data_IF_134821470183
#
_entry.id   IF_134821470183
#
_cell.length_a   1.000
_cell.length_b   1.000
_cell.length_c   1.000
_cell.angle_alpha   90.00
_cell.angle_beta   90.00
_cell.angle_gamma   90.00
#
_symmetry.space_group_name_H-M   'P 1'
#
loop_
_entity.id
_entity.type
_entity.pdbx_description
1 polymer ?
#
# COMPACT_ATOMS: atom_id res chain seq x y z
N UNK A 1 -6.49 -13.30 -17.02
CA UNK A 1 -6.16 -12.92 -15.60
C UNK A 1 -6.64 -13.82 -14.54
N UNK A 2 -6.60 -14.60 -13.90
CA UNK A 2 -6.76 -15.21 -12.76
C UNK A 2 -6.74 -13.95 -11.63
N UNK A 3 -7.87 -13.43 -11.37
CA UNK A 3 -8.19 -12.75 -9.84
C UNK A 3 -7.49 -13.19 -8.43
N UNK A 4 -7.25 -12.63 -7.97
CA UNK A 4 -6.33 -12.73 -6.61
C UNK A 4 -8.09 -13.43 -5.77
N UNK A 5 -7.80 -14.92 -5.59
CA UNK A 5 -9.17 -15.19 -5.26
C UNK A 5 -8.71 -15.39 -3.44
N UNK A 6 -9.42 -15.02 -2.53
CA UNK A 6 -9.54 -14.97 -1.03
C UNK A 6 -9.47 -16.00 -0.44
N UNK A 7 -9.36 -16.96 -1.17
CA UNK A 7 -9.19 -18.27 -0.80
C UNK A 7 -7.85 -18.86 -0.38
N UNK A 8 -7.08 -18.26 -0.72
CA UNK A 8 -5.09 -18.53 -0.69
C UNK A 8 -4.38 -17.60 -0.19
N UNK A 9 -3.69 -18.98 1.07
CA UNK A 9 -3.08 -17.79 2.09
C UNK A 9 -1.62 -18.41 1.33
N UNK A 10 -0.92 -16.94 1.32
CA UNK A 10 0.14 -16.68 0.79
C UNK A 10 1.38 -17.52 1.63
N UNK A 11 1.28 -17.66 2.89
CA UNK A 11 2.11 -17.72 4.10
C UNK A 11 2.03 -19.40 4.11
N UNK A 12 1.55 -20.04 3.45
CA UNK A 12 1.51 -21.77 2.94
C UNK A 12 2.47 -21.44 1.77
N UNK A 13 3.65 -21.78 1.60
CA UNK A 13 4.35 -21.94 0.84
C UNK A 13 4.11 -23.23 -0.13
N UNK A 14 3.75 -24.03 -0.15
CA UNK A 14 3.16 -25.60 -0.87
C UNK A 14 2.11 -24.75 -1.20
N UNK A 15 1.01 -24.42 -1.19
CA UNK A 15 -0.25 -23.59 -1.97
C UNK A 15 0.19 -22.62 -2.53
N UNK A 16 1.27 -21.51 -2.61
CA UNK A 16 1.96 -20.59 -3.35
C UNK A 16 2.51 -21.38 -4.30
N UNK A 17 3.58 -22.15 -4.34
CA UNK A 17 4.20 -22.78 -5.31
C UNK A 17 3.43 -23.63 -5.99
N UNK A 18 2.36 -24.61 -5.48
CA UNK A 18 1.47 -25.21 -6.43
C UNK A 18 0.77 -23.90 -7.37
N UNK A 19 0.28 -23.03 -7.27
CA UNK A 19 -1.42 -22.06 -7.75
C UNK A 19 -0.33 -21.99 -8.80
N UNK A 20 1.23 -20.91 -8.44
CA UNK A 20 1.23 -19.98 -9.43
C UNK A 20 2.40 -21.17 -10.25
N UNK A 21 2.77 -22.18 -9.89
CA UNK A 21 3.61 -23.18 -11.07
C UNK A 21 2.99 -24.01 -11.91
N UNK A 22 0.97 -23.74 -11.36
CA UNK A 22 -0.07 -24.50 -12.48
C UNK A 22 -0.54 -23.51 -13.45
N UNK A 23 0.06 -21.76 -13.16
CA UNK A 23 -0.82 -20.95 -13.84
C UNK A 23 0.68 -20.63 -15.07
N UNK A 24 1.98 -20.92 -14.52
CA UNK A 24 3.07 -20.20 -14.74
C UNK A 24 3.72 -19.33 -15.58
N UNK A 25 2.98 -18.04 -14.99
CA UNK A 25 2.59 -16.70 -15.54
C UNK A 25 3.56 -16.06 -15.78
N UNK A 26 4.02 -15.13 -17.06
CA UNK A 26 4.87 -14.54 -17.36
C UNK A 26 5.13 -13.39 -15.85
N UNK A 27 4.34 -12.87 -15.48
CA UNK A 27 4.27 -12.01 -14.45
C UNK A 27 3.20 -12.13 -13.22
N UNK A 28 4.11 -11.86 -12.08
CA UNK A 28 3.01 -11.81 -11.03
C UNK A 28 2.82 -10.22 -10.12
N UNK A 29 1.50 -9.77 -10.20
CA UNK A 29 1.34 -8.89 -9.40
C UNK A 29 1.09 -8.62 -8.04
N UNK A 30 1.86 -8.46 -6.77
CA UNK A 30 1.44 -8.90 -5.25
C UNK A 30 0.57 -7.87 -4.87
N UNK A 31 -0.08 -7.91 -4.84
CA UNK A 31 -1.15 -7.03 -4.50
C UNK A 31 -1.44 -7.73 -2.36
N UNK A 32 -1.63 -8.75 -2.02
CA UNK A 32 -1.74 -9.16 -0.88
C UNK A 32 -0.84 -8.64 0.12
N UNK A 33 -1.52 -8.14 1.00
CA UNK A 33 -1.22 -7.93 2.74
C UNK A 33 -1.55 -7.23 4.03
N UNK A 34 -0.93 -7.84 5.01
CA UNK A 34 -1.73 -7.48 6.18
C UNK A 34 -1.58 -5.60 6.58
N UNK A 35 -2.79 -4.79 6.23
CA UNK A 35 -2.83 -3.44 5.85
C UNK A 35 -3.76 -2.67 6.81
N UNK A 36 -3.83 -3.35 8.30
CA UNK A 36 -4.42 -2.82 9.54
C UNK A 36 -3.14 -2.21 10.59
N UNK A 37 -2.70 -0.89 9.81
CA UNK A 37 -1.77 -1.08 10.77
C UNK A 37 -1.69 -0.46 12.27
N UNK A 38 -2.96 0.00 12.86
CA UNK A 38 -3.04 -0.19 14.27
C UNK A 38 -2.54 -1.58 14.37
N UNK A 39 -3.49 -2.24 14.21
CA UNK A 39 -4.19 -3.86 14.74
C UNK A 39 -2.69 -4.35 14.35
N UNK A 40 -1.65 -4.33 14.03
CA UNK A 40 -0.19 -5.06 13.30
C UNK A 40 0.29 -4.67 14.65
N UNK A 41 0.38 -3.60 15.09
CA UNK A 41 1.08 -4.03 16.70
C UNK A 41 0.63 -4.62 17.56
N UNK A 42 -0.74 -5.35 17.64
CA UNK A 42 -1.39 -6.13 18.34
C UNK A 42 -0.83 -7.75 17.64
N UNK A 43 -0.70 -7.93 16.56
CA UNK A 43 -0.62 -8.70 15.24
C UNK A 43 1.05 -9.07 15.17
N UNK A 44 1.98 -8.59 15.49
CA UNK A 44 3.38 -8.57 15.07
C UNK A 44 3.93 -9.82 14.15
N UNK A 45 3.47 -10.64 14.68
CA UNK A 45 3.81 -12.65 13.85
C UNK A 45 3.38 -12.70 12.64
N UNK A 46 1.67 -12.38 12.31
CA UNK A 46 0.59 -12.51 11.59
C UNK A 46 1.12 -11.42 10.59
N UNK A 47 1.14 -10.19 11.40
CA UNK A 47 1.96 -9.37 10.09
C UNK A 47 3.09 -9.61 9.49
N UNK A 48 4.15 -10.21 9.58
CA UNK A 48 5.65 -10.56 9.28
C UNK A 48 5.25 -12.13 8.22
N UNK A 49 4.47 -12.81 9.38
CA UNK A 49 4.25 -13.93 8.35
C UNK A 49 3.63 -13.73 6.96
N UNK A 50 2.40 -12.53 6.78
CA UNK A 50 1.75 -12.15 5.31
C UNK A 50 2.87 -10.91 4.71
N UNK A 51 2.95 -10.07 5.21
CA UNK A 51 3.69 -9.60 4.89
C UNK A 51 5.84 -9.61 4.09
N UNK A 52 5.96 -10.29 5.03
CA UNK A 52 7.28 -10.36 4.44
C UNK A 52 7.60 -12.47 3.89
N UNK A 53 7.23 -13.20 5.02
CA UNK A 53 7.76 -14.46 5.11
C UNK A 53 6.66 -14.68 3.19
N UNK A 54 4.93 -14.71 3.02
CA UNK A 54 4.46 -14.66 2.09
C UNK A 54 4.81 -14.14 0.83
N UNK A 55 5.27 -12.94 0.90
CA UNK A 55 6.11 -11.80 -0.33
C UNK A 55 7.42 -13.14 -0.91
N UNK A 56 8.38 -13.81 0.32
CA UNK A 56 9.32 -14.33 0.04
C UNK A 56 9.06 -15.35 -0.53
N UNK A 57 7.98 -16.26 -0.08
CA UNK A 57 7.49 -17.28 -0.79
C UNK A 57 7.19 -17.46 -2.27
N UNK A 58 6.92 -16.12 -2.53
CA UNK A 58 5.87 -15.58 -3.94
C UNK A 58 7.54 -15.38 -4.96
N UNK A 59 7.96 -14.85 -4.16
CA UNK A 59 9.49 -14.09 -4.63
C UNK A 59 10.47 -15.75 -5.20
N UNK A 60 10.16 -16.30 -4.31
CA UNK A 60 11.18 -17.68 -4.45
C UNK A 60 10.56 -18.79 -5.80
N UNK A 61 8.84 -18.47 -5.86
CA UNK A 61 8.37 -19.48 -7.14
C UNK A 61 8.58 -18.22 -8.37
N UNK A 62 8.96 -17.44 -8.36
CA UNK A 62 9.24 -16.48 -9.07
C UNK A 62 9.94 -16.27 -9.79
N UNK A 63 11.31 -16.65 -8.72
CA UNK A 63 12.78 -17.06 -9.04
C UNK A 63 12.54 -18.53 -10.09
N UNK A 64 11.75 -19.82 -9.59
CA UNK A 64 12.13 -20.86 -9.92
C UNK A 64 11.57 -20.45 -11.58
N UNK A 65 10.78 -19.51 -11.62
CA UNK A 65 9.72 -19.48 -13.30
C UNK A 65 10.19 -18.51 -13.92
N UNK A 66 11.97 -17.87 -13.44
CA UNK A 66 12.34 -16.57 -14.05
C UNK A 66 11.09 -15.64 -14.46
N UNK A 67 10.10 -15.45 -14.08
CA UNK A 67 9.00 -14.25 -14.28
C UNK A 67 9.35 -12.97 -13.51
N UNK A 68 8.67 -12.36 -13.97
CA UNK A 68 8.43 -10.84 -13.39
C UNK A 68 7.81 -10.60 -12.14
N UNK A 69 8.24 -10.24 -11.38
CA UNK A 69 7.19 -9.51 -10.12
C UNK A 69 7.16 -7.89 -9.77
N UNK A 70 6.07 -7.58 -9.29
CA UNK A 70 5.71 -6.34 -9.09
C UNK A 70 5.40 -6.77 -7.57
N UNK A 71 5.67 -5.99 -6.57
CA UNK A 71 5.41 -6.27 -5.00
C UNK A 71 4.79 -4.47 -4.70
N UNK A 72 3.89 -4.44 -4.60
CA UNK A 72 3.16 -3.20 -4.15
C UNK A 72 3.40 -2.98 -2.25
N UNK A 73 4.20 -1.77 -2.29
CA UNK A 73 4.75 -1.60 -1.06
C UNK A 73 3.61 -0.58 -0.69
N UNK A 74 4.84 0.40 0.42
CA UNK A 74 3.90 1.89 1.36
C UNK A 74 5.40 2.95 1.34
N UNK A 75 4.40 4.20 1.43
CA UNK A 75 5.54 5.29 2.39
C UNK A 75 5.62 4.90 3.62
N UNK A 76 5.48 3.72 4.68
CA UNK A 76 5.81 3.86 5.78
C UNK A 76 6.63 2.64 5.57
N UNK A 77 7.75 2.77 4.98
CA UNK A 77 9.21 1.87 5.02
C UNK A 77 9.73 3.40 5.41
N UNK A 78 9.71 4.40 5.66
CA UNK A 78 10.18 6.02 5.87
C UNK A 78 9.83 6.01 7.24
N UNK A 79 9.99 7.58 7.90
CA UNK A 79 9.69 7.84 9.01
C UNK A 79 8.70 9.25 9.15
N UNK A 80 9.11 9.13 7.64
CA UNK A 80 8.23 10.78 7.79
C UNK A 80 8.20 11.95 8.08
N UNK A 81 9.45 11.94 8.52
CA UNK A 81 10.32 13.27 9.02
C UNK A 81 10.55 14.24 7.59
N UNK A 82 10.75 15.61 7.85
CA UNK A 82 11.00 16.14 7.12
C UNK A 82 10.26 17.06 6.39
N UNK A 83 10.53 17.87 5.32
CA UNK A 83 9.63 18.41 4.44
C UNK A 83 10.06 18.33 2.88
N UNK A 84 10.96 17.40 2.34
CA UNK A 84 11.24 16.88 0.71
C UNK A 84 10.65 15.72 0.75
N UNK A 85 10.11 15.30 -0.38
CA UNK A 85 9.59 14.51 -1.04
C UNK A 85 10.39 13.06 -0.68
N UNK A 86 9.64 12.14 -0.51
CA UNK A 86 11.13 11.25 -0.47
C UNK A 86 11.63 10.38 -1.85
N UNK A 87 12.95 10.21 -2.18
CA UNK A 87 13.48 9.14 -3.21
C UNK A 87 13.38 7.88 -3.25
N UNK A 88 13.53 7.11 -3.76
CA UNK A 88 13.34 5.60 -4.16
C UNK A 88 14.61 4.64 -3.41
N UNK A 89 16.02 5.80 -2.94
CA UNK A 89 17.18 5.05 -2.80
C UNK A 89 17.27 5.83 -1.47
N UNK A 90 16.10 6.90 -0.63
CA UNK A 90 16.50 7.18 0.75
C UNK A 90 16.30 6.11 1.48
N UNK A 91 16.95 5.79 2.63
CA UNK A 91 17.38 4.98 3.72
C UNK A 91 15.78 5.13 4.18
N UNK A 92 15.60 3.52 4.67
CA UNK A 92 14.31 3.21 5.26
C UNK A 92 14.55 3.25 6.45
N UNK A 93 13.33 3.80 7.01
CA UNK A 93 13.26 4.11 8.64
C UNK A 93 11.81 3.84 8.99
N UNK A 94 11.00 2.14 9.43
CA UNK A 94 10.02 2.47 9.61
C UNK A 94 9.41 2.16 11.13
N UNK A 95 8.88 3.13 11.50
CA UNK A 95 8.67 3.39 12.98
C UNK A 95 7.67 2.39 13.30
N UNK A 96 6.78 1.78 12.43
CA UNK A 96 6.14 0.62 13.24
C UNK A 96 5.62 -0.73 12.42
N UNK A 97 5.06 -1.85 12.73
CA UNK A 97 5.34 -2.72 12.75
C UNK A 97 4.53 -3.29 11.16
N UNK A 98 3.54 -2.42 11.02
CA UNK A 98 3.69 -2.62 9.51
C UNK A 98 4.68 -2.22 8.34
N UNK A 99 4.72 -0.75 8.31
CA UNK A 99 6.09 -0.97 7.57
C UNK A 99 7.43 -1.46 7.98
N UNK A 100 7.84 -2.09 9.00
CA UNK A 100 8.97 -2.81 9.10
C UNK A 100 8.52 -3.81 8.71
N UNK A 101 7.33 -5.02 8.68
CA UNK A 101 7.13 -6.14 7.93
C UNK A 101 7.19 -6.05 6.12
N UNK A 102 6.67 -4.91 5.77
CA UNK A 102 6.29 -4.38 3.88
C UNK A 102 8.06 -4.16 3.96
N UNK A 103 9.02 -3.53 4.82
CA UNK A 103 10.17 -3.23 4.32
C UNK A 103 11.04 -4.65 4.29
N UNK A 104 10.53 -5.46 4.92
CA UNK A 104 11.21 -6.88 5.22
C UNK A 104 11.28 -7.81 3.88
N UNK A 105 9.66 -7.14 3.07
CA UNK A 105 9.28 -7.84 2.07
C UNK A 105 9.88 -7.03 0.98
N UNK A 106 10.14 -5.78 0.90
CA UNK A 106 11.13 -5.00 -0.10
C UNK A 106 12.58 -5.95 -0.48
N UNK A 107 12.77 -6.27 1.22
CA UNK A 107 14.58 -6.97 1.33
C UNK A 107 13.84 -8.41 0.46
N UNK A 108 12.90 -9.25 1.41
CA UNK A 108 12.85 -10.38 0.46
C UNK A 108 12.91 -10.30 -1.58
N UNK A 109 12.20 -9.55 -1.40
CA UNK A 109 12.20 -8.89 -3.41
C UNK A 109 13.39 -9.33 -4.36
N UNK A 110 14.24 -8.02 -3.32
CA UNK A 110 15.60 -8.08 -3.76
C UNK A 110 16.57 -8.54 -3.54
N UNK A 111 16.70 -9.53 -2.84
CA UNK A 111 17.91 -10.62 -2.54
C UNK A 111 17.36 -11.99 -3.43
N UNK A 112 16.01 -11.82 -4.13
CA UNK A 112 15.92 -12.91 -4.69
C UNK A 112 15.66 -12.71 -5.99
N UNK A 113 15.21 -12.01 -6.89
CA UNK A 113 15.07 -11.17 -7.93
C UNK A 113 15.93 -10.21 -8.78
N UNK A 114 16.03 -10.83 -9.88
CA UNK A 114 16.46 -9.27 -10.79
C UNK A 114 15.99 -8.78 -11.56
N UNK A 115 14.00 -9.35 -12.15
CA UNK A 115 13.34 -8.68 -12.58
C UNK A 115 12.01 -8.65 -11.66
N UNK A 116 12.25 -7.93 -10.96
CA UNK A 116 11.16 -6.74 -9.96
C UNK A 116 10.96 -5.72 -10.01
N UNK A 117 9.96 -4.99 -9.89
CA UNK A 117 9.07 -3.58 -9.47
C UNK A 117 8.63 -3.62 -7.90
N UNK A 118 9.39 -2.57 -7.24
CA UNK A 118 8.73 -2.80 -5.53
C UNK A 118 8.14 -1.19 -6.19
N UNK A 119 6.86 -1.22 -5.92
CA UNK A 119 5.98 -0.10 -6.14
C UNK A 119 5.91 1.03 -4.75
N UNK A 120 6.17 1.58 -4.06
CA UNK A 120 5.44 1.98 -2.79
C UNK A 120 4.00 2.91 -3.28
N UNK A 121 3.21 3.00 -2.52
CA UNK A 121 2.17 3.55 -2.49
C UNK A 121 1.74 4.39 -1.29
N UNK A 122 0.95 5.63 -1.06
CA UNK A 122 0.08 5.95 -0.32
C UNK A 122 -1.48 6.36 -0.04
N UNK A 123 -1.93 6.63 0.72
CA UNK A 123 -3.12 6.83 0.77
C UNK A 123 -4.43 6.27 -0.40
N UNK A 124 -4.07 4.96 -0.18
CA UNK A 124 -5.00 4.28 -1.69
C UNK A 124 -6.89 4.32 -1.40
N UNK A 125 -7.33 4.87 -2.18
CA UNK A 125 -8.66 5.08 -2.29
C UNK A 125 -9.22 4.26 -3.78
N UNK A 126 -10.18 3.96 -3.80
CA UNK A 126 -10.91 3.49 -4.92
C UNK A 126 -12.39 2.92 -4.22
N UNK A 127 -13.50 2.13 -5.93
CA UNK A 127 -14.69 2.14 -5.55
C UNK A 127 -15.07 0.78 -4.64
N UNK A 128 -13.86 -0.04 -4.71
CA UNK A 128 -14.12 -1.31 -3.73
C UNK A 128 -13.24 -1.25 -2.10
N UNK A 129 -13.47 -2.02 -1.26
CA UNK A 129 -13.27 -1.82 0.14
C UNK A 129 -13.20 -0.29 0.64
N UNK A 130 -12.74 -0.56 1.95
CA UNK A 130 -12.49 0.26 2.73
C UNK A 130 -11.89 2.04 2.40
N UNK A 131 -11.69 3.16 2.63
CA UNK A 131 -10.83 3.86 2.38
C UNK A 131 -11.23 5.13 3.00
N UNK A 132 -10.19 6.38 2.96
CA UNK A 132 -10.86 7.32 3.64
C UNK A 132 -11.96 8.51 2.88
N UNK A 133 -11.97 8.46 1.63
CA UNK A 133 -13.87 9.04 1.22
C UNK A 133 -14.39 8.45 1.53
N UNK A 134 -14.58 6.69 1.49
CA UNK A 134 -15.59 6.14 1.90
C UNK A 134 -16.04 6.52 3.42
N UNK A 135 -15.03 6.74 4.10
CA UNK A 135 -14.96 6.95 5.98
C UNK A 135 -15.39 7.94 6.04
N UNK A 136 -15.30 9.46 5.33
CA UNK A 136 -15.96 10.67 5.26
C UNK A 136 -16.95 10.74 4.62
N UNK A 137 -17.33 10.07 3.69
CA UNK A 137 -18.53 10.58 3.27
C UNK A 137 -19.65 9.46 4.45
N UNK A 138 -19.46 8.83 4.71
CA UNK A 138 -20.16 8.22 5.97
C UNK A 138 -20.61 8.65 6.94
N UNK A 139 -19.52 9.32 7.87
CA UNK A 139 -19.18 10.20 8.48
C UNK A 139 -20.29 11.29 8.62
N UNK A 140 -20.20 12.13 7.32
CA UNK A 140 -20.86 13.16 7.04
C UNK A 140 -22.39 12.68 6.92
N UNK A 141 -23.03 11.98 7.03
CA UNK A 141 -23.99 11.19 7.11
C UNK A 141 -25.22 11.82 8.39
N UNK A 142 -24.31 11.47 9.17
CA UNK A 142 -24.43 11.64 10.73
C UNK A 142 -23.72 12.57 11.67
N UNK A 143 -22.65 13.44 11.15
CA UNK A 143 -22.27 14.36 11.81
C UNK A 143 -21.71 15.71 11.33
N UNK A 144 -22.54 16.85 11.58
CA UNK A 144 -22.17 17.72 11.24
C UNK A 144 -20.99 18.48 11.21
N UNK A 145 -19.99 17.98 12.33
CA UNK A 145 -18.53 18.39 12.60
C UNK A 145 -18.16 17.27 12.98
N UNK A 146 -16.55 17.88 12.38
CA UNK A 146 -15.68 16.30 12.42
C UNK A 146 -14.32 16.98 12.81
N UNK A 147 -13.18 16.47 13.31
CA UNK A 147 -12.05 17.18 13.12
C UNK A 147 -10.85 15.88 12.09
N UNK A 148 -10.19 16.49 11.68
CA UNK A 148 -9.10 15.70 10.79
C UNK A 148 -7.74 16.56 10.99
N UNK A 149 -6.51 15.63 10.78
CA UNK A 149 -4.98 15.93 10.90
C UNK A 149 -5.02 16.60 10.15
N UNK A 150 -4.11 17.42 10.24
CA UNK A 150 -3.49 18.82 9.25
C UNK A 150 -1.98 18.92 9.35
N UNK A 151 -1.25 18.22 9.74
CA UNK A 151 0.03 18.45 9.86
C UNK A 151 0.50 17.38 9.52
N UNK A 152 0.40 16.29 9.01
CA UNK A 152 0.39 15.03 8.09
C UNK A 152 0.21 15.27 6.40
N UNK A 153 0.98 14.85 5.70
CA UNK A 153 1.05 15.40 4.42
C UNK A 153 1.47 14.25 3.51
N UNK A 154 0.78 14.04 2.36
CA UNK A 154 0.52 12.63 1.20
C UNK A 154 -0.15 13.37 -0.12
N UNK A 155 0.36 12.03 -0.49
CA UNK A 155 -0.19 11.72 -2.08
C UNK A 155 -1.18 11.00 -2.25
N UNK A 156 -2.42 10.97 -1.86
CA UNK A 156 -3.17 9.81 -2.59
C UNK A 156 -3.27 9.21 -3.70
N UNK A 157 -3.76 8.09 -3.61
CA UNK A 157 -3.88 6.88 -4.85
C UNK A 157 -4.65 6.57 -5.23
N UNK A 158 -5.50 6.92 -6.37
CA UNK A 158 -6.51 6.06 -7.08
C UNK A 158 -6.18 4.89 -7.63
N UNK A 159 -6.54 3.99 -6.91
CA UNK A 159 -6.66 2.60 -7.42
C UNK A 159 -6.74 2.01 -9.07
N UNK A 160 -7.52 2.83 -9.68
CA UNK A 160 -7.70 2.69 -11.16
C UNK A 160 -6.42 3.21 -11.83
N UNK A 161 -6.10 4.21 -11.68
CA UNK A 161 -4.84 4.71 -12.08
C UNK A 161 -3.14 3.96 -12.04
N UNK A 162 -3.62 3.40 -10.32
CA UNK A 162 -2.40 2.68 -10.51
C UNK A 162 -2.52 1.66 -11.12
N UNK A 163 -3.54 0.83 -11.45
CA UNK A 163 -3.64 -0.36 -11.95
C UNK A 163 -3.50 -0.36 -13.25
N UNK A 164 -3.61 0.17 -14.08
CA UNK A 164 -3.27 0.77 -15.19
C UNK A 164 -1.52 0.75 -15.24
N UNK A 165 -0.89 1.79 -14.35
CA UNK A 165 0.70 2.03 -14.49
C UNK A 165 1.23 0.64 -14.32
N UNK A 166 0.89 -0.07 -13.11
CA UNK A 166 1.27 -1.50 -13.41
C UNK A 166 1.13 -2.37 -14.48
N UNK A 167 0.11 -2.61 -14.98
CA UNK A 167 0.19 -2.99 -16.60
C UNK A 167 0.75 -2.47 -17.48
N UNK A 168 1.05 -1.14 -17.65
CA UNK A 168 2.42 -0.69 -17.97
C UNK A 168 3.35 -1.14 -18.05
N UNK A 169 3.87 -0.91 -16.68
CA UNK A 169 5.40 -1.08 -15.74
C UNK A 169 5.44 -2.93 -16.18
N UNK A 170 4.96 -3.81 -16.04
CA UNK A 170 4.82 -5.03 -15.84
C UNK A 170 5.71 -5.72 -17.96
N UNK A 171 4.93 -4.43 -18.45
CA UNK A 171 5.70 -5.07 -20.05
C UNK A 171 7.27 -4.41 -20.06
N UNK A 172 7.20 -3.80 -19.10
CA UNK A 172 8.77 -3.16 -19.64
C UNK A 172 9.77 -4.10 -19.16
N UNK A 173 11.19 -3.52 -19.13
CA UNK A 173 12.51 -4.42 -18.32
C UNK A 173 12.96 -3.04 -17.66
N UNK A 174 11.96 -2.14 -17.54
CA UNK A 174 12.61 -0.98 -16.28
C UNK A 174 12.60 -1.46 -14.71
N UNK A 175 13.10 -2.53 -14.59
CA UNK A 175 13.28 -2.57 -13.56
C UNK A 175 13.62 -1.85 -12.47
N UNK A 176 13.06 -1.99 -10.75
CA UNK A 176 14.15 -1.19 -9.69
C UNK A 176 12.79 -0.55 -8.44
N UNK A 177 12.82 -0.14 -7.97
CA UNK A 177 11.80 0.94 -7.24
C UNK A 177 11.61 2.55 -7.36
N UNK A 178 10.25 1.96 -7.02
CA UNK A 178 9.27 3.89 -7.64
C UNK A 178 8.46 3.91 -6.70
N UNK A 179 8.37 5.07 -6.76
CA UNK A 179 7.19 5.60 -5.91
C UNK A 179 5.81 5.96 -7.25
N UNK A 180 4.20 5.37 -6.28
CA UNK A 180 3.33 5.84 -7.95
C UNK A 180 1.84 6.04 -6.75
N UNK A 181 2.32 7.63 -6.78
CA UNK A 181 0.76 7.68 -6.25
C UNK A 181 0.20 9.18 -7.24
N UNK A 182 -1.07 9.80 -7.08
CA UNK A 182 -1.32 10.66 -8.14
C UNK A 182 -0.88 12.05 -7.82
N UNK A 183 -0.41 12.95 -8.41
CA UNK A 183 0.26 14.27 -8.44
C UNK A 183 -0.71 14.92 -7.59
N UNK A 184 0.00 16.01 -6.75
CA UNK A 184 -0.27 16.91 -5.77
C UNK A 184 -0.27 16.14 -4.41
N UNK A 185 0.07 17.07 -3.69
CA UNK A 185 0.24 16.93 -2.46
C UNK A 185 -0.81 17.53 -1.27
N UNK A 186 -1.41 16.74 -0.62
CA UNK A 186 -2.37 17.79 0.80
C UNK A 186 -2.19 16.75 1.78
N UNK A 187 -2.77 17.64 3.18
CA UNK A 187 -3.08 16.72 4.18
C UNK A 187 -4.53 16.51 4.33
N UNK A 188 -4.64 15.47 5.75
CA UNK A 188 -5.60 14.76 5.47
C UNK A 188 -7.17 15.74 5.64
N UNK A 189 -6.69 16.67 6.37
CA UNK A 189 -7.71 18.10 6.32
C UNK A 189 -8.54 18.14 5.24
N UNK A 190 -7.36 19.04 4.31
CA UNK A 190 -7.50 19.23 2.99
C UNK A 190 -8.27 18.36 2.41
N UNK A 191 -8.11 17.30 2.38
CA UNK A 191 -8.68 16.33 1.85
C UNK A 191 -10.27 15.54 2.12
N UNK A 192 -10.47 15.78 3.30
CA UNK A 192 -11.20 15.69 3.81
C UNK A 192 -12.51 17.06 3.55
N UNK A 193 -12.28 18.22 3.83
CA UNK A 193 -12.86 19.80 3.27
C UNK A 193 -13.02 19.04 1.63
N UNK A 194 -12.39 18.98 0.56
CA UNK A 194 -12.86 18.33 -0.83
C UNK A 194 -13.50 17.17 -0.97
N UNK A 195 -13.42 15.96 -0.10
CA UNK A 195 -14.27 14.98 -0.35
C UNK A 195 -15.80 15.94 -0.04
N UNK A 196 -15.94 16.48 1.22
CA UNK A 196 -17.11 17.25 1.28
C UNK A 196 -17.87 17.95 0.07
N UNK A 197 -16.66 19.06 -0.21
CA UNK A 197 -17.23 19.94 -1.02
C UNK A 197 -17.87 19.46 -2.44
N UNK A 198 -17.32 18.05 -3.02
CA UNK A 198 -17.64 17.50 -4.35
C UNK A 198 -18.49 17.09 -4.00
N UNK A 199 -18.98 16.13 -2.76
CA UNK A 199 -20.16 15.56 -2.65
C UNK A 199 -21.56 16.46 -2.41
N UNK A 200 -21.34 17.59 -2.56
CA UNK A 200 -22.42 18.63 -2.03
C UNK A 200 -22.50 18.40 -0.15
N UNK A 201 -21.78 18.04 0.51
CA UNK A 201 -22.16 17.69 1.82
C UNK A 201 -21.81 19.41 2.57
N UNK A 202 -22.86 19.70 3.74
CA UNK A 202 -21.97 20.51 4.14
C UNK A 202 -22.15 20.25 6.01
N UNK A 203 -20.28 20.07 5.82
CA UNK A 203 -19.88 19.11 7.20
C UNK A 203 -18.93 20.69 7.68
N UNK A 204 -19.04 20.85 8.55
CA UNK A 204 -17.99 21.54 9.22
C UNK A 204 -16.94 20.67 9.54
N UNK A 205 -15.72 20.92 9.08
CA UNK A 205 -14.40 20.09 9.03
C UNK A 205 -13.14 21.06 9.80
N UNK A 206 -12.93 20.70 11.10
CA UNK A 206 -12.23 21.55 11.71
C UNK A 206 -10.42 21.06 11.85
N UNK A 207 -9.43 21.77 11.67
CA UNK A 207 -7.92 21.27 11.47
C UNK A 207 -7.42 20.89 12.91
N UNK A 208 -6.88 19.71 13.13
CA UNK A 208 -6.22 19.13 14.50
C UNK A 208 -5.06 18.48 14.54
N UNK A 209 -3.82 18.83 15.35
CA UNK A 209 -2.71 18.53 14.58
C UNK A 209 -2.53 16.68 15.28
N UNK A 210 -1.59 16.08 14.99
CA UNK A 210 -1.85 14.55 15.07
C UNK A 210 -1.78 14.46 16.64
N UNK A 211 -0.61 15.07 17.48
CA UNK A 211 -0.52 14.51 18.55
C UNK A 211 -1.98 15.13 19.26
N UNK A 212 -3.44 16.17 19.39
CA UNK A 212 -4.36 15.93 19.74
C UNK A 212 -5.47 14.88 19.07
N UNK A 213 -5.18 14.24 17.70
CA UNK A 213 -6.10 13.41 17.69
C UNK A 213 -5.82 12.38 18.32
N UNK A 214 -7.63 11.55 19.28
CA UNK A 214 -7.64 10.65 19.65
C UNK A 214 -7.48 9.30 18.62
N UNK A 215 -6.18 8.93 19.56
CA UNK A 215 -6.08 7.56 19.19
C UNK A 215 -7.31 6.53 19.74
#
# INVERSE_FOLDING_TARGET
SEMCIRDRDITDAASVEKVIGEVAPDAVIHCAAYTAVDAAEDNVELCRRVNADGTQNIANVCKKLDCKMIYISTDYVFDGEGTRAWEPDDERHPLNVYGQTKYEGELAVQNTLEKYFIVRISWVFGVNGKNFIKTMLNLGKTHDHLTVVNDQFGSPTYTYDLARLLVDMVLTDKYGIYHATNEGICNWYEFACEIFRKAGMNVDVAPVPASEYPT
#
